data_IF_033025394631
#
_entry.id   IF_033025394631
#
_cell.length_a   1.000
_cell.length_b   1.000
_cell.length_c   1.000
_cell.angle_alpha   90.00
_cell.angle_beta   90.00
_cell.angle_gamma   90.00
#
_symmetry.space_group_name_H-M   'P 1'
#
loop_
_entity.id
_entity.type
_entity.pdbx_description
1 polymer ?
#
# COMPACT_ATOMS: atom_id res chain seq x y z
N UNK A 1 -1.82 6.79 26.11
CA UNK A 1 -1.47 5.77 26.98
C UNK A 1 -2.50 5.35 28.27
N UNK A 2 -1.93 6.86 29.27
CA UNK A 2 -2.25 6.28 30.61
C UNK A 2 -3.86 6.42 30.68
N UNK A 3 -4.94 7.22 29.64
CA UNK A 3 -6.13 7.29 29.70
C UNK A 3 -6.91 6.27 29.06
N UNK A 4 -6.24 5.56 28.09
CA UNK A 4 -6.64 4.14 28.00
C UNK A 4 -6.18 3.16 28.95
N UNK A 5 -5.69 3.14 29.21
CA UNK A 5 -5.42 1.86 30.57
C UNK A 5 -6.17 2.37 31.77
N UNK A 6 -6.48 3.39 31.77
CA UNK A 6 -7.38 3.94 33.28
C UNK A 6 -8.86 3.73 32.92
N UNK A 7 -8.82 3.84 31.59
CA UNK A 7 -10.48 3.63 30.79
C UNK A 7 -10.80 2.34 31.17
N UNK A 8 -10.42 1.38 30.43
CA UNK A 8 -9.87 0.04 30.17
C UNK A 8 -10.26 -0.62 31.53
N UNK A 9 -9.04 -0.17 32.95
CA UNK A 9 -9.10 -0.36 34.28
C UNK A 9 -10.56 -0.31 34.60
N UNK A 10 -11.07 0.75 34.40
CA UNK A 10 -12.53 1.59 35.29
C UNK A 10 -13.34 0.80 34.44
N UNK A 11 -13.45 0.60 33.31
CA UNK A 11 -14.76 -0.60 32.90
C UNK A 11 -14.35 -1.59 33.05
N UNK A 12 -13.77 -2.82 32.51
CA UNK A 12 -13.43 -3.62 33.14
C UNK A 12 -14.13 -3.95 34.64
N UNK A 13 -13.61 -3.48 35.84
CA UNK A 13 -14.33 -3.13 37.14
C UNK A 13 -15.99 -2.98 37.21
N UNK A 14 -16.55 -2.33 35.89
CA UNK A 14 -17.75 -1.98 35.97
C UNK A 14 -18.25 -2.98 35.48
N UNK A 15 -17.56 -3.56 34.56
CA UNK A 15 -18.34 -4.95 33.57
C UNK A 15 -18.28 -5.99 34.97
N UNK A 16 -17.39 -6.12 35.79
CA UNK A 16 -17.40 -7.43 36.12
C UNK A 16 -18.61 -7.61 37.22
N UNK A 17 -18.70 -6.20 37.56
CA UNK A 17 -19.71 -5.66 38.89
C UNK A 17 -21.35 -6.26 38.29
N UNK A 18 -21.16 -5.72 36.81
CA UNK A 18 -22.39 -6.12 36.10
C UNK A 18 -22.67 -7.89 35.92
N UNK A 19 -21.63 -8.37 35.34
CA UNK A 19 -21.56 -9.73 35.17
C UNK A 19 -21.55 -10.69 36.20
N UNK A 20 -21.00 -10.60 37.46
CA UNK A 20 -20.83 -11.73 38.36
C UNK A 20 -21.96 -12.16 38.62
N UNK A 21 -23.14 -12.07 38.81
CA UNK A 21 -24.43 -11.65 39.14
C UNK A 21 -25.12 -12.56 38.52
N UNK A 22 -25.12 -12.69 36.82
CA UNK A 22 -26.15 -12.19 35.68
C UNK A 22 -25.71 -13.90 34.63
N UNK A 23 -24.21 -13.73 34.26
CA UNK A 23 -23.86 -14.80 33.48
C UNK A 23 -23.56 -16.07 34.81
N UNK A 24 -24.12 -16.86 33.96
CA UNK A 24 -23.55 -18.15 34.46
C UNK A 24 -22.60 -18.98 34.40
N UNK A 25 -21.60 -19.53 35.12
CA UNK A 25 -20.48 -20.42 35.15
C UNK A 25 -20.73 -21.36 34.12
N UNK A 26 -19.53 -21.37 32.71
CA UNK A 26 -19.78 -22.13 32.01
C UNK A 26 -21.56 -21.49 30.59
N UNK A 27 -21.61 -20.72 30.73
CA UNK A 27 -22.30 -19.79 29.48
C UNK A 27 -22.01 -19.29 28.84
N UNK A 28 -20.36 -19.05 28.89
CA UNK A 28 -19.30 -18.57 27.81
C UNK A 28 -17.66 -19.44 27.93
N UNK A 29 -17.48 -20.13 27.33
CA UNK A 29 -16.07 -20.77 26.92
C UNK A 29 -15.40 -19.75 26.09
N UNK A 30 -14.29 -19.28 26.94
CA UNK A 30 -13.29 -18.59 25.93
C UNK A 30 -11.82 -19.47 25.79
N UNK A 31 -11.80 -20.58 26.64
CA UNK A 31 -10.56 -21.07 26.71
C UNK A 31 -9.68 -21.42 25.78
N UNK A 32 -10.17 -21.80 24.75
CA UNK A 32 -9.73 -22.23 23.28
C UNK A 32 -9.82 -21.04 22.05
N UNK A 33 -11.01 -19.86 22.38
CA UNK A 33 -10.63 -18.78 21.86
C UNK A 33 -8.89 -18.29 20.84
N UNK A 34 -9.34 -18.30 19.58
CA UNK A 34 -7.29 -17.08 19.37
C UNK A 34 -7.84 -15.55 19.11
N UNK A 35 -7.37 -15.33 20.04
CA UNK A 35 -7.54 -13.58 19.97
C UNK A 35 -7.29 -13.24 19.34
N UNK A 36 -7.40 -11.86 18.50
CA UNK A 36 -6.99 -11.43 17.46
C UNK A 36 -5.48 -10.94 17.36
N UNK A 37 -5.28 -10.68 18.82
CA UNK A 37 -3.66 -10.51 18.99
C UNK A 37 -3.16 -11.63 19.28
N UNK A 38 -2.93 -12.71 19.46
CA UNK A 38 -2.66 -14.55 19.37
C UNK A 38 -2.50 -14.71 17.86
N UNK A 39 -3.31 -14.30 16.82
CA UNK A 39 -3.61 -14.57 15.59
C UNK A 39 -2.41 -13.65 14.67
N UNK A 40 -2.49 -12.50 15.06
CA UNK A 40 -1.50 -11.56 14.41
C UNK A 40 -0.09 -12.02 14.68
N UNK A 41 0.08 -12.20 16.02
CA UNK A 41 1.65 -12.67 16.50
C UNK A 41 1.91 -14.15 15.83
N UNK A 42 0.93 -14.99 15.18
CA UNK A 42 1.42 -16.45 15.14
C UNK A 42 1.87 -15.79 13.20
N UNK A 43 1.02 -14.76 12.72
CA UNK A 43 0.97 -14.88 11.58
C UNK A 43 2.53 -13.50 11.15
N UNK A 44 3.17 -13.40 12.36
CA UNK A 44 4.35 -12.71 12.40
C UNK A 44 5.64 -14.02 11.86
N UNK A 45 6.02 -15.15 11.63
CA UNK A 45 6.42 -16.15 11.68
C UNK A 45 6.08 -17.12 10.07
N UNK A 46 5.51 -16.45 9.68
CA UNK A 46 4.97 -16.81 8.10
C UNK A 46 5.74 -15.52 6.94
N UNK A 47 6.55 -16.33 6.45
CA UNK A 47 7.09 -15.21 5.43
C UNK A 47 5.75 -14.73 4.36
N UNK A 48 5.38 -13.60 3.68
CA UNK A 48 4.92 -12.85 2.65
C UNK A 48 3.49 -12.33 3.30
N UNK A 49 3.36 -12.15 4.43
CA UNK A 49 2.07 -11.15 4.92
C UNK A 49 2.57 -9.66 5.47
N UNK A 50 1.66 -8.76 4.93
CA UNK A 50 2.30 -8.00 5.67
C UNK A 50 1.79 -7.80 7.17
N UNK A 51 2.49 -7.95 8.18
CA UNK A 51 2.29 -7.93 9.53
C UNK A 51 1.70 -6.59 10.09
N UNK A 52 1.92 -5.38 9.60
CA UNK A 52 1.39 -4.09 9.73
C UNK A 52 -0.63 -4.12 9.58
N UNK A 53 -0.67 -4.56 8.73
CA UNK A 53 -2.19 -4.76 8.31
C UNK A 53 -2.62 -5.93 9.28
N UNK A 54 -2.54 -7.09 9.22
CA UNK A 54 -2.48 -8.53 10.41
C UNK A 54 -2.23 -7.56 11.54
N UNK A 55 -2.06 -6.62 12.19
CA UNK A 55 -1.87 -5.56 13.37
C UNK A 55 -2.94 -4.60 13.78
N UNK A 56 -3.20 -3.76 12.48
CA UNK A 56 -4.56 -2.90 11.98
C UNK A 56 -5.73 -4.17 12.48
N UNK A 57 -5.72 -4.91 11.65
CA UNK A 57 -7.42 -6.10 11.98
C UNK A 57 -7.07 -6.13 13.29
N UNK A 58 -5.95 -6.84 14.27
CA UNK A 58 -6.06 -7.24 15.28
C UNK A 58 -6.18 -5.71 16.11
N UNK A 59 -5.97 -4.74 16.19
CA UNK A 59 -6.47 -3.37 16.94
C UNK A 59 -7.69 -3.00 16.27
N UNK A 60 -8.57 -3.91 15.25
CA UNK A 60 -9.73 -3.24 15.25
C UNK A 60 -10.07 -2.11 14.34
N UNK A 61 -9.13 -1.56 13.76
CA UNK A 61 -8.98 -0.73 12.94
C UNK A 61 -9.82 -1.18 11.95
N UNK A 62 -11.09 -0.55 11.10
CA UNK A 62 -11.94 -0.52 9.86
C UNK A 62 -10.97 -0.73 8.46
N UNK A 63 -11.17 -2.26 8.01
CA UNK A 63 -10.31 -2.31 6.58
C UNK A 63 -11.57 -2.43 5.74
N UNK A 64 -11.29 -2.18 4.65
CA UNK A 64 -11.57 -2.77 3.31
C UNK A 64 -10.98 -3.84 2.46
N UNK A 65 -11.07 -5.10 2.77
CA UNK A 65 -10.30 -6.08 2.16
C UNK A 65 -11.58 -6.58 0.71
N UNK A 66 -12.62 -5.93 0.44
CA UNK A 66 -13.40 -6.71 -0.63
C UNK A 66 -13.22 -6.05 -2.11
N UNK A 67 -12.50 -4.67 -1.47
CA UNK A 67 -12.52 -4.07 -2.87
C UNK A 67 -10.62 -3.70 -2.79
N UNK A 68 -9.98 -3.54 -4.08
CA UNK A 68 -9.05 -3.06 -4.21
C UNK A 68 -8.71 -1.62 -4.72
N UNK A 69 -8.34 -0.46 -4.00
CA UNK A 69 -8.38 0.72 -4.51
C UNK A 69 -7.08 1.13 -5.46
N UNK A 70 -7.26 1.50 -6.58
CA UNK A 70 -6.26 2.49 -7.72
C UNK A 70 -6.33 4.06 -7.22
N UNK A 71 -5.06 4.03 -5.92
CA UNK A 71 -4.67 5.46 -5.92
C UNK A 71 -3.71 6.63 -6.89
N UNK A 72 -3.97 7.53 -6.65
CA UNK A 72 -3.11 8.35 -7.54
C UNK A 72 -2.25 9.71 -6.67
N UNK A 73 -1.45 9.79 -6.28
CA UNK A 73 -0.36 10.85 -5.41
C UNK A 73 0.04 11.75 -6.26
N UNK A 74 -1.32 12.97 -6.53
CA UNK A 74 -0.76 13.87 -7.44
C UNK A 74 0.47 14.54 -6.93
N UNK A 75 1.05 15.06 -5.94
CA UNK A 75 2.32 15.14 -5.58
C UNK A 75 3.62 14.69 -6.25
N UNK A 76 3.55 12.99 -6.18
CA UNK A 76 4.89 12.56 -6.62
C UNK A 76 4.57 11.54 -8.11
N UNK A 77 3.28 11.91 -8.31
CA UNK A 77 3.48 11.53 -9.88
C UNK A 77 2.96 9.72 -9.55
N UNK A 78 2.85 9.58 -8.08
CA UNK A 78 2.75 7.54 -8.14
C UNK A 78 1.40 7.02 -8.15
N UNK A 79 0.73 6.35 -8.78
CA UNK A 79 0.29 4.78 -8.79
C UNK A 79 0.10 4.31 -8.08
N UNK A 80 -0.75 3.25 -7.02
CA UNK A 80 -0.64 2.35 -5.59
C UNK A 80 -2.10 1.55 -6.16
N UNK A 81 -1.79 0.42 -5.76
CA UNK A 81 -3.14 -0.35 -5.98
C UNK A 81 -2.94 -1.29 -4.34
N UNK A 82 -4.14 -1.05 -3.62
CA UNK A 82 -4.12 -1.65 -2.32
C UNK A 82 -5.34 -1.59 -1.75
N UNK A 83 -5.57 -2.23 -0.75
CA UNK A 83 -6.90 -2.42 0.64
C UNK A 83 -6.64 -0.90 1.57
N UNK A 84 -7.81 -0.01 1.47
CA UNK A 84 -7.84 0.91 2.55
C UNK A 84 -7.84 0.42 3.76
N UNK A 85 -7.62 1.19 4.98
CA UNK A 85 -8.18 1.06 6.25
C UNK A 85 -8.50 2.71 6.48
N UNK A 86 -9.57 2.65 7.70
CA UNK A 86 -9.57 3.99 8.59
C UNK A 86 -9.62 4.22 9.94
N UNK A 87 -8.94 4.78 10.56
CA UNK A 87 -9.02 5.14 12.19
C UNK A 87 -10.67 4.76 12.51
N UNK A 88 -10.52 6.17 12.01
CA UNK A 88 -12.20 7.02 12.67
C UNK A 88 -13.35 6.08 10.81
N UNK A 89 -14.24 5.69 11.01
CA UNK A 89 -15.01 5.60 10.17
C UNK A 89 -16.08 6.98 9.24
N UNK A 90 -15.88 7.79 10.13
CA UNK A 90 -16.49 9.29 9.66
C UNK A 90 -15.89 9.90 8.68
N UNK A 91 -14.93 9.65 8.31
CA UNK A 91 -14.20 10.28 7.29
C UNK A 91 -14.78 9.59 6.08
N UNK A 92 -15.29 8.59 5.97
CA UNK A 92 -15.67 7.87 4.72
C UNK A 92 -17.07 7.93 4.76
N UNK A 93 -17.70 7.33 3.55
CA UNK A 93 -17.28 6.61 2.31
C UNK A 93 -16.08 7.33 1.40
N UNK A 94 -15.40 6.45 1.39
CA UNK A 94 -14.11 7.08 0.60
C UNK A 94 -14.59 6.90 -0.64
N UNK A 95 -14.97 8.09 -1.73
CA UNK A 95 -15.48 7.40 -3.36
C UNK A 95 -14.66 7.06 -4.20
N UNK A 96 -14.72 6.65 -5.22
CA UNK A 96 -13.83 6.63 -6.70
C UNK A 96 -14.58 8.02 -7.54
N UNK A 97 -13.50 8.39 -8.45
CA UNK A 97 -13.20 9.96 -8.81
C UNK A 97 -12.96 10.94 -7.53
N UNK A 98 -12.38 11.11 -6.80
CA UNK A 98 -12.67 11.66 -5.30
C UNK A 98 -11.08 12.20 -4.70
N UNK A 99 -10.72 13.30 -4.86
CA UNK A 99 -9.06 13.88 -4.38
C UNK A 99 -9.68 14.16 -2.74
N UNK A 100 -8.44 13.58 -1.77
CA UNK A 100 -9.06 13.41 -0.22
C UNK A 100 -7.83 13.98 0.18
N UNK A 101 -7.37 15.17 1.36
CA UNK A 101 -6.82 15.48 1.91
C UNK A 101 -7.13 14.63 3.65
N UNK A 102 -5.86 13.84 3.97
CA UNK A 102 -5.77 13.40 5.20
C UNK A 102 -5.54 14.35 6.11
N UNK A 103 -4.98 15.86 6.09
CA UNK A 103 -4.78 16.35 6.81
C UNK A 103 -6.18 17.07 7.53
N UNK A 104 -7.25 16.90 6.80
CA UNK A 104 -8.86 17.30 7.09
C UNK A 104 -9.57 16.30 7.92
N UNK A 105 -9.21 15.08 7.88
CA UNK A 105 -9.58 13.87 8.37
C UNK A 105 -9.40 13.89 10.10
N UNK A 106 -10.76 13.04 10.63
CA UNK A 106 -10.38 13.02 12.02
C UNK A 106 -9.56 12.19 12.60
N UNK A 107 -9.47 10.95 11.71
CA UNK A 107 -8.77 9.35 12.46
C UNK A 107 -7.57 10.07 10.66
N UNK A 108 -6.87 8.69 10.74
CA UNK A 108 -5.69 8.33 10.25
C UNK A 108 -6.05 7.47 9.07
N UNK A 109 -5.33 7.62 7.74
CA UNK A 109 -5.89 6.69 6.69
C UNK A 109 -4.70 6.09 6.54
N UNK A 110 -5.14 4.53 6.54
CA UNK A 110 -3.88 3.60 6.04
C UNK A 110 -3.89 2.88 4.45
N UNK A 111 -3.41 2.38 4.19
CA UNK A 111 -3.42 1.86 2.71
C UNK A 111 -2.16 0.77 2.48
N UNK A 112 -2.64 -0.35 2.47
CA UNK A 112 -2.03 -1.56 2.36
C UNK A 112 -1.69 -2.01 0.59
N UNK A 113 -0.51 -2.24 0.12
CA UNK A 113 0.31 -1.88 -1.16
C UNK A 113 1.08 -3.13 -1.73
N UNK A 114 0.76 -3.87 -3.28
CA UNK A 114 2.27 -4.24 -3.18
C UNK A 114 2.76 -3.43 -3.96
N UNK A 115 4.18 -3.12 -3.02
CA UNK A 115 5.49 -2.11 -3.83
C UNK A 115 6.24 -2.67 -4.65
N UNK A 116 5.76 -3.84 -4.97
CA UNK A 116 6.45 -4.00 -6.68
C UNK A 116 5.72 -3.56 -7.63
N UNK A 117 4.14 -3.33 -7.25
CA UNK A 117 3.19 -3.06 -8.22
C UNK A 117 3.86 -1.56 -8.57
N UNK A 118 4.48 -0.77 -8.02
CA UNK A 118 4.43 0.24 -7.84
C UNK A 118 4.62 1.34 -9.15
N UNK A 119 4.70 2.28 -9.62
CA UNK A 119 4.67 2.83 -11.36
C UNK A 119 4.12 4.74 -11.40
N UNK A 120 4.97 4.84 -12.21
CA UNK A 120 4.30 6.34 -12.03
C UNK A 120 5.18 6.93 -13.18
N UNK A 121 4.86 8.39 -13.76
CA UNK A 121 5.43 9.03 -14.95
C UNK A 121 6.16 10.09 -14.17
N UNK A 122 7.40 10.34 -14.17
CA UNK A 122 8.66 11.10 -13.97
C UNK A 122 9.01 12.15 -14.48
N UNK A 123 8.27 13.58 -13.90
CA UNK A 123 8.53 14.77 -15.00
C UNK A 123 10.14 15.38 -14.66
N UNK A 124 10.11 15.21 -13.66
CA UNK A 124 11.81 15.80 -13.26
C UNK A 124 13.01 15.18 -13.74
N UNK A 125 13.34 15.65 -15.49
CA UNK A 125 14.09 14.84 -16.39
C UNK A 125 14.58 16.42 -17.06
N UNK A 126 15.73 16.31 -17.64
CA UNK A 126 16.32 17.38 -18.87
C UNK A 126 15.88 16.71 -19.97
N UNK A 127 15.08 17.27 -21.13
CA UNK A 127 14.72 16.90 -22.34
C UNK A 127 15.95 16.64 -23.07
N UNK A 128 17.40 17.41 -23.06
CA UNK A 128 18.20 16.78 -23.78
C UNK A 128 18.79 15.80 -23.38
N UNK A 129 19.51 15.23 -24.16
CA UNK A 129 20.10 13.74 -24.48
C UNK A 129 21.53 14.16 -25.53
N UNK A 130 22.35 14.65 -24.96
CA UNK A 130 24.00 15.24 -25.44
C UNK A 130 24.98 14.01 -25.05
N UNK A 131 25.30 13.67 -26.07
CA UNK A 131 26.21 12.40 -26.36
C UNK A 131 26.01 11.16 -25.48
N UNK A 132 24.44 10.72 -25.39
CA UNK A 132 24.13 9.83 -24.53
C UNK A 132 23.84 9.95 -22.94
N UNK A 133 24.01 11.12 -22.35
CA UNK A 133 23.66 11.52 -21.29
C UNK A 133 22.71 11.71 -20.62
N UNK A 134 21.52 10.85 -20.43
CA UNK A 134 20.18 11.38 -20.02
C UNK A 134 20.30 12.19 -18.06
N UNK A 135 20.00 13.07 -17.89
CA UNK A 135 19.53 13.80 -16.40
C UNK A 135 18.13 13.98 -15.79
N UNK A 136 18.07 13.68 -14.48
CA UNK A 136 17.61 13.49 -14.13
C UNK A 136 17.56 14.92 -13.26
N UNK A 137 16.23 15.59 -13.02
CA UNK A 137 16.55 16.73 -11.71
C UNK A 137 15.93 16.63 -10.70
N UNK A 138 15.69 15.57 -10.05
CA UNK A 138 15.39 15.27 -8.37
C UNK A 138 15.88 13.29 -8.43
N UNK A 139 15.81 13.48 -7.10
CA UNK A 139 16.77 12.00 -6.73
C UNK A 139 15.84 11.11 -6.87
N UNK A 140 16.67 10.27 -8.14
CA UNK A 140 15.92 8.94 -8.28
C UNK A 140 15.60 7.92 -7.08
N UNK A 141 14.51 7.13 -7.14
CA UNK A 141 13.67 6.81 -6.25
C UNK A 141 14.37 5.62 -5.77
N UNK A 142 15.29 5.11 -4.36
CA UNK A 142 15.99 3.74 -4.13
C UNK A 142 14.68 2.60 -4.83
N UNK A 143 15.74 1.29 -5.23
CA UNK A 143 14.85 0.49 -5.54
C UNK A 143 13.35 0.50 -7.09
N UNK A 144 13.59 1.49 -7.64
CA UNK A 144 13.07 1.84 -9.10
C UNK A 144 14.02 1.45 -10.10
N UNK A 145 13.43 1.52 -11.16
CA UNK A 145 13.80 1.48 -12.67
C UNK A 145 13.29 2.63 -13.09
N UNK A 146 14.22 3.34 -14.14
CA UNK A 146 13.24 4.41 -14.84
C UNK A 146 13.67 3.78 -16.60
N UNK A 147 12.06 3.63 -16.91
CA UNK A 147 12.15 4.03 -18.48
C UNK A 147 11.97 4.72 -18.79
N UNK A 148 13.16 5.43 -19.98
CA UNK A 148 13.63 6.28 -20.60
C UNK A 148 12.90 6.11 -22.28
N UNK A 149 12.18 6.83 -22.46
CA UNK A 149 11.57 6.69 -24.29
C UNK A 149 12.01 8.34 -24.33
N UNK A 150 13.01 7.49 -25.62
CA UNK A 150 13.64 9.11 -26.60
C UNK A 150 12.44 9.11 -27.99
N UNK A 151 12.89 10.53 -28.55
CA UNK A 151 12.16 11.27 -29.51
C UNK A 151 12.73 10.14 -31.00
N UNK A 152 13.84 9.52 -30.38
CA UNK A 152 14.74 8.23 -31.66
C UNK A 152 13.56 6.93 -31.58
N UNK A 153 12.45 6.96 -31.17
CA UNK A 153 11.72 5.62 -30.59
C UNK A 153 12.67 4.62 -30.08
N UNK A 154 13.40 5.06 -29.20
CA UNK A 154 14.38 4.05 -28.44
C UNK A 154 14.15 4.44 -26.99
N UNK A 155 14.18 3.04 -26.44
CA UNK A 155 13.57 3.10 -24.90
C UNK A 155 15.30 2.55 -24.36
N UNK A 156 15.37 3.13 -22.84
CA UNK A 156 16.42 2.58 -21.88
C UNK A 156 16.07 2.17 -20.31
N UNK A 157 16.39 1.19 -19.77
CA UNK A 157 15.86 1.14 -18.50
C UNK A 157 17.11 0.82 -17.69
N UNK A 158 17.29 2.16 -16.75
CA UNK A 158 18.00 2.56 -15.69
C UNK A 158 17.93 2.72 -14.82
N UNK A 159 18.26 1.44 -13.68
CA UNK A 159 18.32 1.33 -12.38
C UNK A 159 18.58 2.47 -11.58
N UNK A 160 17.54 3.05 -10.39
CA UNK A 160 18.30 4.06 -9.72
C UNK A 160 19.22 4.26 -9.34
N UNK A 161 20.09 2.88 -8.78
CA UNK A 161 21.60 2.89 -8.36
C UNK A 161 22.74 3.08 -9.64
N UNK A 162 21.91 3.13 -10.65
CA UNK A 162 23.16 3.51 -11.70
C UNK A 162 23.01 4.61 -12.01
N UNK A 163 22.29 5.88 -11.82
CA UNK A 163 22.14 7.29 -11.95
C UNK A 163 23.78 8.09 -10.58
N UNK A 164 24.34 8.62 -11.06
CA UNK A 164 25.54 9.41 -10.89
C UNK A 164 24.84 10.70 -10.31
N UNK A 165 24.95 10.84 -8.87
CA UNK A 165 24.87 12.43 -8.40
C UNK A 165 26.05 13.24 -8.80
N UNK A 166 25.43 14.54 -9.60
CA UNK A 166 26.67 15.51 -10.14
C UNK A 166 26.85 16.71 -9.03
N UNK A 167 25.72 16.54 -8.00
CA UNK A 167 26.15 17.77 -7.25
C UNK A 167 25.08 18.46 -7.59
N UNK A 168 24.23 19.21 -6.68
CA UNK A 168 23.59 20.40 -6.78
C UNK A 168 21.82 20.19 -7.42
N UNK A 169 21.40 18.85 -6.85
CA UNK A 169 20.19 18.17 -7.00
C UNK A 169 20.10 17.85 -8.52
N UNK A 170 21.06 17.75 -9.21
CA UNK A 170 21.19 16.42 -10.68
C UNK A 170 21.72 15.18 -10.49
N UNK A 171 21.00 14.40 -11.15
CA UNK A 171 21.56 13.01 -11.02
C UNK A 171 21.93 12.48 -13.10
N UNK A 172 22.62 11.95 -13.16
CA UNK A 172 23.21 11.80 -14.79
C UNK A 172 23.46 10.18 -15.03
N UNK A 173 23.04 9.46 -16.03
CA UNK A 173 23.50 8.07 -16.50
C UNK A 173 23.91 8.27 -18.09
N UNK A 174 24.94 7.72 -17.82
CA UNK A 174 25.55 7.31 -19.97
C UNK A 174 25.13 6.11 -20.09
N UNK A 175 23.65 6.70 -21.31
CA UNK A 175 23.48 6.02 -22.15
C UNK A 175 23.75 5.60 -23.52
N UNK A 176 25.13 6.09 -23.34
CA UNK A 176 25.73 6.17 -24.90
C UNK A 176 25.99 4.75 -25.44
N UNK A 177 26.32 4.10 -24.26
CA UNK A 177 26.34 2.22 -24.75
C UNK A 177 24.62 1.74 -25.44
N UNK A 178 23.86 2.08 -24.69
CA UNK A 178 22.32 1.54 -24.46
C UNK A 178 21.54 1.99 -25.89
N UNK A 179 21.89 3.40 -26.65
CA UNK A 179 21.13 4.66 -27.64
C UNK A 179 21.88 4.20 -28.59
N UNK A 180 21.51 3.53 -29.75
CA UNK A 180 21.69 3.87 -31.60
C UNK A 180 22.32 5.61 -32.04
N UNK A 181 21.27 5.96 -31.55
CA UNK A 181 21.12 7.72 -31.10
C UNK A 181 21.30 8.62 -30.03
N UNK A 182 22.89 8.83 -30.11
CA UNK A 182 23.56 9.52 -28.84
C UNK A 182 22.87 10.98 -28.90
N UNK A 183 22.39 11.47 -29.89
CA UNK A 183 21.94 12.74 -29.58
C UNK A 183 20.60 12.97 -29.70
N UNK A 184 19.94 13.16 -28.74
CA UNK A 184 18.22 13.43 -29.19
C UNK A 184 17.74 13.47 -28.02
N UNK A 185 16.70 13.88 -27.94
CA UNK A 185 15.57 14.25 -27.11
C UNK A 185 14.44 12.65 -26.22
N UNK A 186 14.51 13.37 -24.67
CA UNK A 186 13.48 12.98 -24.03
C UNK A 186 12.35 12.92 -24.62
N UNK A 187 11.26 11.63 -24.71
CA UNK A 187 9.79 12.07 -24.82
C UNK A 187 9.49 11.71 -23.55
N UNK A 188 9.74 10.87 -22.82
CA UNK A 188 8.74 10.66 -21.75
C UNK A 188 10.06 9.75 -20.25
N UNK A 189 9.30 9.73 -19.46
CA UNK A 189 10.32 9.22 -18.29
C UNK A 189 9.03 8.49 -17.89
N UNK A 190 9.14 7.05 -17.36
CA UNK A 190 8.33 6.34 -16.32
C UNK A 190 9.51 5.69 -15.40
N UNK A 191 8.78 5.53 -14.02
CA UNK A 191 9.71 4.70 -13.24
C UNK A 191 8.44 3.86 -12.67
N UNK A 192 9.10 1.91 -12.50
CA UNK A 192 8.35 1.17 -12.00
C UNK A 192 9.47 0.35 -10.89
N UNK A 193 8.96 -0.63 -9.77
CA UNK A 193 9.77 -1.34 -8.64
C UNK A 193 10.78 -2.29 -9.42
N UNK A 194 11.94 -2.18 -8.95
CA UNK A 194 13.15 -2.83 -9.55
C UNK A 194 12.94 -4.79 -8.97
N UNK A 195 11.85 -4.59 -7.89
CA UNK A 195 11.68 -5.95 -7.49
C UNK A 195 10.49 -6.24 -8.47
N UNK A 196 10.98 -7.81 -8.85
CA UNK A 196 9.06 -8.77 -9.24
C UNK A 196 8.77 -9.96 -8.16
N UNK A 197 9.46 -9.62 -7.31
CA UNK A 197 8.85 -10.27 -5.54
C UNK A 197 8.21 -9.25 -5.10
N UNK A 198 6.75 -9.30 -4.81
CA UNK A 198 5.44 -9.41 -4.43
C UNK A 198 6.04 -8.87 -2.76
N UNK A 199 5.75 -7.74 -2.57
CA UNK A 199 6.47 -6.93 -0.95
C UNK A 199 5.22 -5.81 -0.69
N UNK A 200 4.52 -6.47 0.12
CA UNK A 200 3.49 -5.85 0.58
C UNK A 200 4.11 -5.18 2.18
N UNK A 201 3.51 -3.78 1.76
CA UNK A 201 3.44 -2.76 2.97
C UNK A 201 2.52 -1.94 3.28
N UNK A 202 2.51 -2.02 4.30
CA UNK A 202 0.71 -0.81 5.12
C UNK A 202 1.69 0.63 4.92
N UNK A 203 1.25 1.59 4.58
CA UNK A 203 1.79 3.18 4.35
C UNK A 203 0.37 3.64 5.24
N UNK A 204 0.64 4.98 5.94
CA UNK A 204 -0.13 5.92 6.07
C UNK A 204 -0.11 7.33 5.24
N UNK A 205 -1.36 7.61 4.61
CA UNK A 205 -1.35 8.13 3.74
C UNK A 205 -1.32 9.85 4.41
N UNK A 206 -0.16 10.63 4.15
CA UNK A 206 -0.20 11.94 4.77
C UNK A 206 -0.28 12.89 4.01
N UNK A 207 -0.43 12.50 2.63
CA UNK A 207 -0.65 13.73 1.44
C UNK A 207 -1.83 13.81 0.60
N UNK A 208 -2.32 14.60 -0.04
CA UNK A 208 -3.77 14.36 -0.93
C UNK A 208 -3.57 12.95 -1.83
N UNK A 209 -4.30 12.70 -2.00
CA UNK A 209 -4.27 11.44 -2.49
C UNK A 209 -6.33 11.47 -3.74
N UNK A 210 -5.93 10.65 -4.72
CA UNK A 210 -6.77 10.69 -5.92
C UNK A 210 -7.36 8.93 -5.73
N UNK A 211 -8.46 8.90 -5.60
CA UNK A 211 -9.11 6.85 -5.25
C UNK A 211 -9.25 7.49 -6.92
N UNK A 212 -8.86 6.21 -8.30
CA UNK A 212 -9.47 6.49 -9.16
C UNK A 212 -10.34 5.70 -9.39
N UNK A 213 -9.86 4.49 -8.98
CA UNK A 213 -11.03 3.28 -8.81
C UNK A 213 -11.29 2.27 -7.63
N UNK A 214 -11.88 1.68 -7.71
CA UNK A 214 -12.76 0.36 -6.84
C UNK A 214 -12.60 -0.98 -7.59
N UNK A 215 -12.03 -2.19 -7.76
CA UNK A 215 -12.67 -3.19 -7.95
C UNK A 215 -12.72 -4.69 -6.90
N UNK A 216 -13.77 -4.70 -7.47
CA UNK A 216 -13.98 -5.87 -6.33
C UNK A 216 -12.87 -7.16 -6.40
N UNK A 217 -12.74 -7.40 -5.52
CA UNK A 217 -11.66 -8.77 -4.98
C UNK A 217 -12.16 -9.93 -5.87
N UNK A 218 -12.99 -10.43 -5.62
CA UNK A 218 -13.64 -11.55 -5.88
C UNK A 218 -14.69 -11.60 -7.06
N UNK A 219 -15.00 -10.56 -7.58
CA UNK A 219 -16.03 -10.12 -8.86
C UNK A 219 -15.28 -9.61 -9.80
N UNK A 220 -14.18 -8.80 -9.77
CA UNK A 220 -13.62 -7.70 -10.86
C UNK A 220 -14.93 -7.05 -11.19
N UNK A 221 -15.66 -6.56 -10.86
CA UNK A 221 -16.49 -5.84 -10.75
C UNK A 221 -15.77 -4.27 -10.27
N UNK A 222 -16.57 -3.20 -10.80
CA UNK A 222 -16.00 -1.98 -10.27
C UNK A 222 -17.11 -1.72 -9.71
N UNK A 223 -16.40 -0.94 -8.28
CA UNK A 223 -17.27 0.03 -7.78
C UNK A 223 -17.18 1.55 -7.11
N UNK A 224 -18.22 1.56 -6.71
CA UNK A 224 -18.28 3.54 -6.34
C UNK A 224 -17.57 4.28 -4.88
N UNK A 225 -17.36 3.44 -4.11
CA UNK A 225 -17.29 3.36 -2.86
C UNK A 225 -16.29 2.30 -2.20
N UNK A 226 -15.81 2.65 -0.95
CA UNK A 226 -15.25 1.24 -0.43
C UNK A 226 -16.38 1.66 0.95
N UNK A 227 -16.06 -0.27 1.03
CA UNK A 227 -16.99 -0.73 2.46
C UNK A 227 -16.05 -0.97 3.47
N UNK A 228 -16.20 -0.56 4.77
CA UNK A 228 -15.15 -0.71 6.18
C UNK A 228 -15.83 -1.62 6.93
N UNK A 229 -15.04 -2.65 7.44
CA UNK A 229 -15.60 -3.90 7.89
C UNK A 229 -14.56 -3.87 9.03
N UNK A 230 -15.32 -3.71 10.66
CA UNK A 230 -14.69 -4.04 11.90
C UNK A 230 -15.45 -5.19 13.01
N UNK A 231 -14.92 -5.64 13.75
CA UNK A 231 -15.67 -6.26 15.14
C UNK A 231 -16.03 -5.06 15.76
N UNK A 232 -17.48 -5.20 16.97
CA UNK A 232 -17.82 -4.61 17.67
C UNK A 232 -16.79 -4.06 18.56
N UNK A 233 -16.88 -2.84 18.34
CA UNK A 233 -16.46 -2.20 19.85
C UNK A 233 -16.29 -2.82 21.31
N UNK A 234 -15.45 -2.66 22.20
CA UNK A 234 -15.61 -3.31 23.39
C UNK A 234 -15.70 -2.13 24.36
N UNK A 235 -16.70 -2.57 25.43
CA UNK A 235 -17.43 -1.29 26.31
C UNK A 235 -17.36 -2.04 27.68
N UNK A 236 -17.66 -1.94 28.43
CA UNK A 236 -17.91 -1.68 30.06
C UNK A 236 -19.25 -2.92 30.38
N UNK A 237 -19.72 -3.01 28.95
CA UNK A 237 -21.29 -3.91 28.84
C UNK A 237 -21.50 -4.48 27.70
N UNK A 238 -20.92 -5.01 26.85
CA UNK A 238 -21.18 -5.99 26.09
C UNK A 238 -19.77 -7.20 25.68
N UNK A 239 -19.91 -8.18 25.39
CA UNK A 239 -19.22 -9.54 25.41
C UNK A 239 -19.51 -10.38 26.84
N UNK A 240 -21.11 -10.13 26.66
CA UNK A 240 -21.67 -11.07 27.68
C UNK A 240 -22.45 -12.36 27.18
N UNK A 241 -22.42 -12.68 26.18
CA UNK A 241 -22.54 -14.06 25.08
C UNK A 241 -21.97 -14.45 24.67
N UNK A 242 -22.27 -15.57 24.27
CA UNK A 242 -20.93 -16.76 23.39
C UNK A 242 -21.34 -16.25 22.13
N UNK A 243 -22.74 -15.78 21.71
CA UNK A 243 -22.52 -15.06 20.15
C UNK A 243 -21.98 -14.09 19.69
N UNK A 244 -21.44 -13.02 21.01
CA UNK A 244 -20.50 -12.10 20.68
C UNK A 244 -19.06 -12.49 20.69
N UNK A 245 -18.70 -13.33 21.23
CA UNK A 245 -17.20 -14.08 21.06
C UNK A 245 -16.91 -14.93 19.95
N UNK A 246 -17.98 -15.35 19.74
CA UNK A 246 -17.84 -16.56 18.24
C UNK A 246 -18.00 -15.81 16.88
N UNK A 247 -18.38 -14.53 16.81
CA UNK A 247 -18.67 -13.20 15.98
C UNK A 247 -17.39 -12.51 16.04
N UNK A 248 -16.76 -12.04 17.14
CA UNK A 248 -15.55 -11.54 17.52
C UNK A 248 -14.35 -12.52 16.75
N UNK A 249 -14.25 -14.32 17.01
CA UNK A 249 -13.52 -14.74 16.65
C UNK A 249 -13.63 -15.44 14.90
N UNK A 250 -14.62 -15.37 14.37
CA UNK A 250 -15.21 -15.63 13.15
C UNK A 250 -14.93 -14.22 12.32
N UNK A 251 -15.23 -13.30 12.62
CA UNK A 251 -14.79 -11.99 12.09
C UNK A 251 -13.45 -11.88 11.58
N UNK A 252 -12.69 -11.62 13.09
CA UNK A 252 -11.43 -11.89 12.86
C UNK A 252 -10.66 -12.46 11.77
N UNK A 253 -11.03 -14.37 12.06
CA UNK A 253 -10.70 -15.27 10.91
C UNK A 253 -11.17 -14.61 9.42
N UNK A 254 -12.29 -14.41 9.02
CA UNK A 254 -12.53 -13.85 7.68
C UNK A 254 -11.89 -12.72 7.53
N UNK A 255 -11.37 -11.92 7.90
CA UNK A 255 -10.24 -10.37 7.41
C UNK A 255 -9.35 -11.09 7.25
N UNK A 256 -8.92 -12.47 7.81
CA UNK A 256 -7.53 -12.66 7.67
C UNK A 256 -7.39 -13.51 6.93
N UNK A 257 -8.35 -14.48 6.41
CA UNK A 257 -8.66 -15.10 4.96
C UNK A 257 -8.56 -14.57 4.22
N UNK A 258 -9.49 -13.41 3.86
CA UNK A 258 -9.35 -12.83 2.68
C UNK A 258 -8.17 -12.09 2.51
N UNK A 259 -7.47 -11.76 3.39
CA UNK A 259 -5.67 -11.09 3.45
C UNK A 259 -4.57 -12.25 3.18
N UNK A 260 -5.36 -13.73 2.93
CA UNK A 260 -4.30 -14.64 2.56
C UNK A 260 -4.31 -15.07 1.30
N UNK A 261 -5.87 -14.40 1.20
CA UNK A 261 -5.79 -15.34 -0.73
C UNK A 261 -5.74 -13.82 -1.07
N UNK A 262 -6.11 -12.98 -1.06
CA UNK A 262 -4.68 -11.52 -0.97
C UNK A 262 -3.65 -11.66 -1.92
N UNK A 263 -3.07 -12.17 -0.77
CA UNK A 263 -1.19 -12.39 -0.78
C UNK A 263 -1.16 -14.02 -1.49
N UNK A 264 -1.48 -14.65 -1.72
CA UNK A 264 -0.99 -16.05 -1.88
C UNK A 264 -1.16 -16.79 -3.56
N UNK A 265 -2.34 -15.39 -3.76
CA UNK A 265 -2.16 -15.99 -5.53
C UNK A 265 -1.70 -15.03 -6.24
N UNK A 266 -0.52 -15.63 -6.94
CA UNK A 266 0.70 -15.55 -7.79
C UNK A 266 0.05 -15.00 -9.08
N UNK A 267 -1.09 -14.84 -9.30
CA UNK A 267 -2.38 -14.20 -10.38
C UNK A 267 -3.29 -14.12 -9.82
N UNK A 268 -3.50 -13.48 -8.56
CA UNK A 268 -4.98 -12.77 -8.27
C UNK A 268 -4.19 -11.85 -7.25
N UNK A 269 -5.78 -10.75 -6.60
CA UNK A 269 -5.77 -9.63 -6.33
C UNK A 269 -4.47 -8.43 -6.97
N UNK A 270 -3.22 -8.74 -6.32
CA UNK A 270 -2.54 -8.03 -7.04
C UNK A 270 -1.68 -7.90 -8.26
N UNK A 271 -1.63 -9.01 -8.61
CA UNK A 271 -0.65 -9.59 -10.07
C UNK A 271 -1.29 -9.20 -11.38
N UNK A 272 -2.14 -8.49 -11.26
CA UNK A 272 -3.44 -7.98 -12.22
C UNK A 272 -2.18 -6.97 -13.45
N UNK A 273 -1.34 -7.87 -14.23
CA UNK A 273 -0.54 -7.48 -15.17
C UNK A 273 -1.40 -6.53 -16.38
N UNK A 274 -1.62 -5.27 -16.22
CA UNK A 274 -2.26 -3.93 -16.61
C UNK A 274 -1.67 -4.46 -18.52
N UNK A 275 -3.02 -5.11 -19.10
CA UNK A 275 -2.56 -5.06 -20.35
C UNK A 275 -2.50 -3.73 -21.12
N UNK A 276 -1.28 -3.35 -21.65
CA UNK A 276 -0.43 -2.45 -22.35
C UNK A 276 -0.45 -2.39 -24.08
N UNK A 277 -2.17 -2.61 -23.87
CA UNK A 277 -2.81 -2.83 -25.33
C UNK A 277 -3.40 -1.42 -25.24
N UNK A 278 -2.82 -0.27 -25.59
CA UNK A 278 -3.54 0.68 -26.71
C UNK A 278 -3.16 1.85 -26.02
N UNK A 279 -1.68 2.09 -25.43
CA UNK A 279 -1.08 3.89 -25.29
C UNK A 279 0.18 3.69 -26.81
N UNK A 280 -0.49 3.90 -28.10
CA UNK A 280 -0.22 3.83 -28.97
C UNK A 280 1.36 4.50 -29.85
N UNK A 281 2.08 3.78 -29.58
CA UNK A 281 3.56 4.03 -29.88
C UNK A 281 4.28 2.77 -30.37
N UNK A 282 4.57 2.57 -31.85
CA UNK A 282 5.17 0.85 -32.22
C UNK A 282 6.37 1.13 -31.78
N UNK A 283 6.31 -0.19 -30.94
CA UNK A 283 7.98 -1.00 -30.68
C UNK A 283 7.58 -1.70 -29.22
N UNK A 284 7.79 -3.22 -29.72
CA UNK A 284 8.15 -4.34 -29.09
C UNK A 284 9.58 -4.51 -28.10
N UNK A 285 9.04 -4.22 -27.12
CA UNK A 285 10.32 -4.30 -25.77
C UNK A 285 10.01 -5.95 -25.38
N UNK A 286 11.24 -6.75 -25.70
CA UNK A 286 11.33 -7.82 -25.09
C UNK A 286 11.81 -7.50 -23.75
N UNK A 287 11.45 -8.12 -22.17
CA UNK A 287 12.13 -8.10 -20.58
C UNK A 287 13.39 -8.70 -20.61
N UNK A 288 14.17 -7.63 -20.85
CA UNK A 288 15.54 -8.65 -19.90
C UNK A 288 15.40 -8.72 -19.06
N UNK A 289 15.53 -9.73 -18.68
CA UNK A 289 15.67 -10.80 -16.83
C UNK A 289 16.92 -10.22 -16.22
N UNK A 290 16.93 -8.81 -15.43
CA UNK A 290 17.90 -8.53 -14.52
C UNK A 290 17.46 -9.43 -12.99
N UNK A 291 18.30 -9.86 -13.01
CA UNK A 291 18.78 -11.02 -11.42
C UNK A 291 18.75 -10.44 -10.51
N UNK A 292 17.84 -10.51 -9.18
CA UNK A 292 18.13 -10.84 -7.85
C UNK A 292 18.46 -9.92 -6.90
N UNK A 293 17.41 -9.82 -6.05
CA UNK A 293 17.50 -9.51 -4.42
C UNK A 293 17.74 -8.18 -3.88
N UNK A 294 16.69 -7.24 -3.85
CA UNK A 294 16.34 -6.42 -2.91
C UNK A 294 14.94 -5.99 -1.81
N UNK A 295 14.86 -6.98 -0.94
CA UNK A 295 13.93 -7.03 0.01
C UNK A 295 13.54 -5.76 0.74
N UNK A 296 14.67 -4.96 1.05
CA UNK A 296 15.17 -3.89 2.14
C UNK A 296 14.60 -2.74 1.38
N UNK A 297 14.50 -2.49 0.08
CA UNK A 297 14.91 -1.18 -0.76
C UNK A 297 13.22 -0.62 -0.57
N UNK A 298 12.05 -1.01 -1.23
CA UNK A 298 11.04 -1.32 -0.89
C UNK A 298 10.62 0.02 0.11
N UNK A 299 10.80 0.19 1.25
CA UNK A 299 10.32 0.63 2.63
C UNK A 299 11.08 1.87 1.84
N UNK A 300 12.29 2.77 1.45
CA UNK A 300 12.66 3.73 1.63
C UNK A 300 12.26 4.34 0.32
N UNK A 301 11.80 3.60 -0.92
CA UNK A 301 11.15 4.09 -1.83
C UNK A 301 9.56 4.71 -1.47
N UNK A 302 8.94 4.41 -1.47
CA UNK A 302 7.58 5.02 -0.72
C UNK A 302 7.98 6.04 0.10
N UNK A 303 9.03 6.31 1.20
CA UNK A 303 8.92 7.00 2.09
C UNK A 303 9.82 8.59 1.41
N UNK A 304 11.30 7.76 0.56
CA UNK A 304 11.91 9.23 -0.29
C UNK A 304 10.63 9.70 -1.34
N UNK A 305 10.09 9.14 -1.89
CA UNK A 305 9.17 9.69 -2.86
C UNK A 305 8.00 10.45 -2.43
N UNK A 306 7.54 10.02 -0.98
CA UNK A 306 6.69 10.93 0.05
C UNK A 306 7.62 12.25 0.31
N UNK A 307 8.81 11.97 1.06
CA UNK A 307 9.19 12.67 1.60
C UNK A 307 10.34 14.61 0.92
N UNK A 308 10.57 13.70 -0.32
CA UNK A 308 11.14 14.65 -1.36
C UNK A 308 10.06 15.67 -1.34
N UNK A 309 9.00 15.81 -1.56
CA UNK A 309 7.91 17.02 -1.45
C UNK A 309 7.46 17.61 -0.61
N UNK A 310 7.89 17.11 0.58
CA UNK A 310 7.07 18.11 1.93
C UNK A 310 8.30 19.11 2.53
N UNK A 311 8.62 20.27 2.11
CA UNK A 311 9.39 21.11 2.36
C UNK A 311 8.84 21.97 3.93
N UNK A 312 9.35 21.07 4.90
CA UNK A 312 9.52 21.21 6.33
C UNK A 312 9.13 20.57 6.97
N UNK A 313 9.63 19.87 7.59
CA UNK A 313 9.73 19.14 9.40
C UNK A 313 11.18 18.69 9.23
#
# INVERSE_FOLDING_TARGET
MDTTFQNVRNGISTWVTNVYGDVQSGSIEISDLVTPRERAAMMSDDEGISQALADLIALNIPVDLEREATVFIPESGTTLRGSLGLTDTSDGPIEAGTTYDPSTFAGDVYFTTDVSLLEGEWDAYETGVDGGTVTLTAEPYEGTVYTVETTAPETVNIPATDFTDNGGGTWSYDASGDLETPITEVSAVNYYAESEETNYQTIQLDSSFTVEGFENTETGESADSASFTSSEPQTDNNYITQEEWDSLEQQNQELIDKFEESQSSGDGLFGGGVPWGDLGGAGGVGVLAVGGAVALGAIAILREAIKFYLPGR
#
